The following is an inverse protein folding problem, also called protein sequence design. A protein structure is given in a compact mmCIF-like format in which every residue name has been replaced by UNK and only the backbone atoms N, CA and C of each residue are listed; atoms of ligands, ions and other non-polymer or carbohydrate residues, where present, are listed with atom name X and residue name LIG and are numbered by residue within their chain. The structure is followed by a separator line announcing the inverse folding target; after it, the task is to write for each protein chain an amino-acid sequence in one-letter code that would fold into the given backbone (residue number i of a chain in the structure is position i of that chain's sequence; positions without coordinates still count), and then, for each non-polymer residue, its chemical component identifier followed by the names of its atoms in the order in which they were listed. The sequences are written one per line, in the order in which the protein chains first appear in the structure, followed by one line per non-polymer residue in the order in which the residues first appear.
data_IF_639348286260
#
_entry.id   IF_639348286260
#
_cell.length_a   1.000
_cell.length_b   1.000
_cell.length_c   1.000
_cell.angle_alpha   90.00
_cell.angle_beta   90.00
_cell.angle_gamma   90.00
#
_symmetry.space_group_name_H-M   'P 1'
#
loop_
_entity.id
_entity.type
_entity.pdbx_description
1 polymer ?
#
# COMPACT_ATOMS: atom_id res chain seq x y z
N UNK A 1 -4.43 -7.86 5.17
CA UNK A 1 -5.02 -6.91 4.04
C UNK A 1 -4.90 -5.66 4.31
N UNK A 2 -4.88 -4.40 3.49
CA UNK A 2 -5.00 -3.06 3.56
C UNK A 2 -5.05 -2.61 2.41
N UNK A 3 -5.60 -1.47 2.55
CA UNK A 3 -5.54 0.10 1.60
C UNK A 3 -4.36 0.89 1.92
N UNK A 4 -3.37 0.59 0.90
CA UNK A 4 -2.60 1.54 0.54
C UNK A 4 -2.71 2.85 0.91
N UNK A 5 -2.41 3.79 0.95
CA UNK A 5 -2.85 5.16 1.40
C UNK A 5 -1.12 6.07 0.89
N UNK A 6 0.18 5.51 1.11
CA UNK A 6 1.06 6.23 0.33
C UNK A 6 2.27 5.54 0.39
N UNK A 7 3.04 5.50 -0.65
CA UNK A 7 4.67 4.93 -0.41
C UNK A 7 5.21 6.29 -0.03
N UNK A 8 6.40 5.84 0.76
CA UNK A 8 7.40 6.09 1.20
C UNK A 8 8.85 6.07 1.03
N UNK A 9 9.60 7.02 1.26
CA UNK A 9 11.08 6.68 1.18
C UNK A 9 11.35 7.38 2.34
N UNK A 10 12.59 6.81 3.20
CA UNK A 10 12.64 7.07 4.46
C UNK A 10 14.04 6.77 4.86
N UNK A 11 14.93 7.44 5.72
CA UNK A 11 15.89 6.96 6.39
C UNK A 11 15.93 6.60 7.50
N UNK A 12 15.99 5.55 7.94
CA UNK A 12 16.21 4.81 9.11
C UNK A 12 17.04 5.03 10.20
N UNK A 13 18.22 5.20 9.78
CA UNK A 13 19.55 5.36 10.51
C UNK A 13 20.21 6.49 9.74
N UNK A 14 21.49 7.08 10.27
CA UNK A 14 22.63 7.67 9.83
C UNK A 14 23.31 7.31 8.50
N UNK A 15 23.00 6.01 7.81
CA UNK A 15 23.19 5.46 6.94
C UNK A 15 23.02 5.95 5.57
N UNK A 16 23.58 6.43 4.59
CA UNK A 16 22.98 6.41 3.24
C UNK A 16 22.19 6.04 2.75
N UNK A 17 21.78 4.78 3.21
CA UNK A 17 21.14 3.90 2.69
C UNK A 17 19.21 4.48 2.96
N UNK A 18 18.15 4.48 2.28
CA UNK A 18 17.22 4.42 1.74
C UNK A 18 16.15 3.14 2.09
N UNK A 19 15.20 3.08 2.66
CA UNK A 19 14.28 2.12 2.82
C UNK A 19 12.61 3.07 1.95
N UNK A 20 12.40 1.89 0.85
CA UNK A 20 10.83 1.69 1.03
C UNK A 20 10.16 1.62 1.63
N UNK A 21 8.90 2.26 2.19
CA UNK A 21 8.01 1.58 2.90
C UNK A 21 6.55 2.14 2.12
N UNK A 22 5.95 1.72 2.95
CA UNK A 22 4.38 1.64 2.39
C UNK A 22 3.49 1.96 3.71
N UNK A 23 2.62 2.90 3.31
CA UNK A 23 1.61 3.17 4.60
C UNK A 23 0.47 2.62 4.37
N UNK A 24 -0.11 1.76 5.42
CA UNK A 24 -1.36 0.92 4.89
C UNK A 24 -2.46 1.02 5.58
N UNK A 25 -3.79 1.12 5.64
CA UNK A 25 -4.55 1.09 6.55
C UNK A 25 -5.16 -0.44 6.72
N UNK A 26 -4.87 -1.23 8.21
CA UNK A 26 -5.14 -2.40 7.95
C UNK A 26 -6.76 -3.03 8.55
N UNK A 27 -7.26 -3.68 7.64
CA UNK A 27 -8.60 -4.49 7.54
C UNK A 27 -8.69 -5.80 9.20
N UNK A 28 -9.69 -6.09 9.40
CA UNK A 28 -9.75 -7.16 10.25
C UNK A 28 -9.11 -8.59 9.40
N UNK A 29 -9.23 -9.49 10.34
CA UNK A 29 -9.45 -10.87 9.66
C UNK A 29 -10.64 -10.97 8.56
N UNK A 30 -11.35 -11.94 7.95
CA UNK A 30 -12.02 -12.43 7.46
C UNK A 30 -12.84 -12.76 8.31
N UNK A 31 -14.34 -12.26 8.14
CA UNK A 31 -15.34 -13.60 9.04
C UNK A 31 -15.50 -14.72 8.78
N UNK A 32 -15.23 -15.75 9.91
CA UNK A 32 -14.74 -16.89 9.36
C UNK A 32 -15.78 -17.77 8.34
N UNK A 33 -17.11 -17.48 8.91
CA UNK A 33 -18.26 -18.24 8.51
C UNK A 33 -18.97 -18.20 6.89
N UNK A 34 -18.53 -16.32 7.17
CA UNK A 34 -18.97 -15.97 5.31
C UNK A 34 -17.99 -16.29 4.16
N UNK A 35 -16.37 -16.27 4.78
CA UNK A 35 -15.53 -16.95 3.89
C UNK A 35 -15.54 -18.56 3.67
N UNK A 36 -16.30 -19.52 4.97
CA UNK A 36 -16.07 -20.88 4.92
C UNK A 36 -17.17 -20.95 3.55
N UNK A 37 -18.67 -20.74 4.15
CA UNK A 37 -19.84 -20.80 3.14
C UNK A 37 -19.69 -20.03 1.77
N UNK A 38 -19.08 -19.05 1.43
CA UNK A 38 -18.58 -18.69 -0.01
C UNK A 38 -17.26 -19.09 -0.44
N UNK A 39 -16.80 -20.35 -0.41
CA UNK A 39 -16.08 -21.23 -0.96
C UNK A 39 -15.14 -20.31 -0.86
N UNK A 40 -14.16 -19.76 0.04
CA UNK A 40 -13.16 -18.39 -0.16
C UNK A 40 -13.27 -17.55 -1.02
N UNK A 41 -14.33 -16.78 -1.84
CA UNK A 41 -15.09 -16.71 -3.02
C UNK A 41 -15.44 -15.03 -2.10
N UNK A 42 -15.66 -15.03 -0.77
CA UNK A 42 -16.30 -13.98 -0.65
C UNK A 42 -15.81 -13.36 1.44
N UNK A 43 -14.48 -12.48 1.07
CA UNK A 43 -13.83 -11.89 1.86
C UNK A 43 -14.84 -10.21 2.79
N UNK A 44 -15.27 -10.50 3.93
CA UNK A 44 -15.74 -9.56 4.25
C UNK A 44 -14.89 -9.22 5.46
N UNK A 45 -14.54 -7.77 5.86
CA UNK A 45 -13.68 -7.39 6.94
C UNK A 45 -14.09 -5.97 7.33
N UNK A 46 -13.42 -5.61 8.55
CA UNK A 46 -13.72 -4.65 9.04
C UNK A 46 -12.55 -3.53 8.96
N UNK A 47 -12.57 -2.41 8.91
CA UNK A 47 -11.70 -1.16 8.68
C UNK A 47 -11.08 -0.94 9.93
N UNK A 48 -10.15 -0.78 10.17
CA UNK A 48 -9.74 -1.00 11.94
C UNK A 48 -9.35 0.59 12.24
N UNK A 49 -9.61 1.43 11.22
CA UNK A 49 -9.74 2.96 11.27
C UNK A 49 -8.42 3.88 11.56
N UNK A 50 -8.03 4.56 12.48
CA UNK A 50 -6.49 5.05 12.33
C UNK A 50 -6.03 4.43 13.25
N UNK A 51 -6.35 3.25 14.30
CA UNK A 51 -5.59 2.39 14.99
C UNK A 51 -5.05 1.41 14.33
N UNK A 52 -5.51 1.52 12.91
CA UNK A 52 -4.91 0.37 12.07
C UNK A 52 -3.87 0.60 11.12
N UNK A 53 -3.54 1.91 11.50
CA UNK A 53 -2.52 2.63 10.02
C UNK A 53 -1.20 2.18 10.38
N UNK A 54 -0.50 1.55 10.23
CA UNK A 54 0.94 1.17 9.76
C UNK A 54 1.22 1.29 9.11
N UNK A 55 3.49 1.41 8.91
CA UNK A 55 4.47 1.64 7.64
C UNK A 55 4.90 0.22 7.93
N UNK A 56 4.76 -0.11 6.77
CA UNK A 56 5.45 -2.05 6.42
C UNK A 56 5.95 -1.63 5.12
N UNK A 57 7.31 -2.46 4.96
CA UNK A 57 8.20 -2.96 4.27
C UNK A 57 7.55 -3.77 3.22
N UNK A 58 6.86 -3.31 2.30
CA UNK A 58 6.02 -3.97 1.22
C UNK A 58 6.76 -4.79 0.03
N UNK A 59 7.43 -5.79 -0.43
CA UNK A 59 8.19 -6.17 -1.01
C UNK A 59 7.57 -6.91 -2.73
N UNK A 60 6.07 -7.21 -2.89
CA UNK A 60 5.05 -7.49 -3.34
C UNK A 60 3.44 -7.23 -2.72
N UNK A 61 3.10 -7.07 -4.23
CA UNK A 61 1.50 -6.67 -4.05
C UNK A 61 1.03 -7.82 -4.65
N UNK A 62 0.15 -9.07 -3.92
CA UNK A 62 -0.29 -10.13 -4.35
C UNK A 62 -1.26 -10.10 -5.49
N UNK A 63 -2.15 -9.39 -4.51
CA UNK A 63 -3.45 -9.51 -5.75
C UNK A 63 -3.99 -7.97 -4.95
N UNK A 64 -4.46 -7.18 -6.29
CA UNK A 64 -5.63 -6.17 -6.22
C UNK A 64 -6.85 -6.64 -6.03
N UNK A 65 -7.60 -5.69 -5.33
CA UNK A 65 -9.26 -6.15 -4.66
C UNK A 65 -10.28 -5.02 -4.96
N UNK A 66 -11.13 -5.35 -5.05
CA UNK A 66 -12.30 -4.17 -5.27
C UNK A 66 -13.05 -4.09 -3.69
N UNK A 67 -12.92 -2.82 -2.97
CA UNK A 67 -13.32 -3.02 -1.91
C UNK A 67 -15.17 -2.30 -1.86
N UNK A 68 -16.26 -3.06 -1.99
CA UNK A 68 -17.18 -2.39 -1.70
C UNK A 68 -17.85 -2.06 -0.34
N UNK A 69 -18.03 -0.91 0.12
CA UNK A 69 -18.23 -0.50 1.12
C UNK A 69 -19.88 -1.12 1.28
N UNK A 70 -20.22 -1.59 2.35
CA UNK A 70 -21.85 -2.25 2.73
C UNK A 70 -21.70 -1.96 4.09
N UNK A 71 -22.97 -1.30 4.31
CA UNK A 71 -23.46 -1.22 5.83
C UNK A 71 -24.23 -2.42 6.43
N UNK A 72 -23.77 -3.47 6.77
CA UNK A 72 -24.68 -4.36 7.57
C UNK A 72 -24.73 -4.31 8.97
N UNK A 73 -25.43 -5.06 9.65
CA UNK A 73 -25.83 -4.90 10.85
C UNK A 73 -24.98 -3.79 11.69
N UNK A 74 -25.66 -2.76 11.20
CA UNK A 74 -24.63 -1.78 12.03
C UNK A 74 -22.93 -0.94 12.14
N UNK A 75 -22.61 -2.54 11.15
CA UNK A 75 -21.04 -1.99 11.44
C UNK A 75 -20.87 -1.62 9.85
N UNK A 76 -19.69 -1.17 9.30
CA UNK A 76 -19.29 -0.56 8.01
C UNK A 76 -18.21 -1.81 7.77
N UNK A 77 -18.93 -2.51 7.13
CA UNK A 77 -18.20 -4.03 6.71
C UNK A 77 -17.83 -3.63 4.78
N UNK A 78 -16.38 -4.21 4.55
CA UNK A 78 -15.93 -4.13 3.50
C UNK A 78 -16.16 -5.26 2.32
N UNK A 79 -16.33 -5.77 1.44
CA UNK A 79 -16.49 -6.88 0.48
C UNK A 79 -15.18 -6.89 -0.38
N UNK A 80 -14.29 -8.12 -0.67
CA UNK A 80 -13.59 -7.84 -1.80
C UNK A 80 -14.35 -8.83 -2.84
N UNK A 81 -14.15 -8.79 -3.75
CA UNK A 81 -13.96 -9.30 -5.04
C UNK A 81 -12.72 -8.93 -6.17
N UNK A 82 -12.20 -10.44 -6.13
CA UNK A 82 -10.98 -10.28 -7.17
C UNK A 82 -11.28 -9.21 -8.31
N UNK A 83 -10.35 -8.78 -8.83
CA UNK A 83 -10.70 -8.08 -9.71
C UNK A 83 -10.29 -8.87 -11.31
N UNK A 84 -11.07 -9.15 -12.02
CA UNK A 84 -10.42 -9.78 -13.07
C UNK A 84 -9.65 -9.21 -14.14
N UNK A 85 -8.35 -9.27 -14.53
CA UNK A 85 -7.53 -8.51 -15.28
C UNK A 85 -7.37 -7.03 -14.46
N UNK A 86 -6.93 -6.92 -13.02
CA UNK A 86 -6.40 -6.18 -12.78
C UNK A 86 -4.97 -6.23 -12.38
N UNK A 87 -4.13 -5.59 -13.10
CA UNK A 87 -2.49 -5.85 -13.46
C UNK A 87 -1.88 -5.50 -12.23
N UNK A 88 -1.22 -5.87 -11.73
CA UNK A 88 0.13 -5.83 -10.65
C UNK A 88 0.86 -4.77 -11.36
N UNK A 89 0.79 -3.44 -11.02
CA UNK A 89 2.06 -2.72 -11.58
C UNK A 89 2.67 -2.42 -10.63
N UNK A 90 4.20 -3.15 -11.22
CA UNK A 90 5.58 -2.58 -10.18
C UNK A 90 6.02 -1.03 -10.29
N UNK A 91 5.77 -0.53 -8.98
CA UNK A 91 6.44 1.10 -8.67
C UNK A 91 7.87 1.00 -9.14
N UNK A 92 8.37 0.87 -9.99
CA UNK A 92 9.86 1.22 -10.07
C UNK A 92 9.68 2.84 -10.17
N UNK A 93 10.42 2.66 -9.20
CA UNK A 93 10.61 4.72 -8.65
C UNK A 93 11.74 5.30 -9.59
N UNK A 94 11.75 6.39 -10.28
CA UNK A 94 12.95 6.88 -10.50
C UNK A 94 13.53 7.27 -9.38
N UNK A 95 14.75 7.65 -9.63
CA UNK A 95 16.09 7.82 -9.14
C UNK A 95 16.39 9.16 -9.85
N UNK A 96 15.48 10.56 -9.46
CA UNK A 96 16.28 11.77 -10.21
C UNK A 96 17.61 11.61 -9.04
N UNK A 97 18.54 11.52 -9.92
CA UNK A 97 20.32 11.97 -9.69
C UNK A 97 20.12 13.46 -9.42
N UNK A 98 19.95 14.41 -8.59
CA UNK A 98 20.68 15.75 -8.53
C UNK A 98 21.60 16.04 -9.25
N UNK A 99 22.41 16.14 -10.61
CA UNK A 99 23.59 16.67 -11.43
C UNK A 99 23.55 18.00 -10.24
N UNK A 100 24.81 18.04 -9.87
CA UNK A 100 24.98 18.95 -8.97
C UNK A 100 25.25 20.01 -10.44
N UNK A 101 25.04 21.36 -10.23
CA UNK A 101 25.27 22.09 -11.43
C UNK A 101 26.96 22.33 -11.28
N UNK A 102 27.49 22.25 -12.82
CA UNK A 102 29.02 22.28 -12.82
C UNK A 102 29.07 23.95 -12.55
N UNK A 103 30.12 24.52 -11.87
CA UNK A 103 30.14 25.79 -11.70
C UNK A 103 30.69 26.29 -12.92
N UNK A 104 30.41 26.94 -13.93
CA UNK A 104 30.54 28.34 -14.62
C UNK A 104 32.01 28.99 -14.04
N UNK A 105 33.13 28.68 -13.81
CA UNK A 105 34.05 29.07 -14.23
C UNK A 105 34.74 30.33 -14.82
N UNK A 106 33.95 31.51 -15.11
CA UNK A 106 34.72 32.46 -16.02
C UNK A 106 36.20 32.65 -15.53
N UNK A 107 37.34 32.48 -16.71
CA UNK A 107 38.28 32.87 -16.82
C UNK A 107 38.38 33.68 -17.80
N UNK A 108 38.48 35.15 -17.76
CA UNK A 108 39.03 36.01 -18.64
C UNK A 108 40.52 36.40 -18.70
N UNK A 109 40.99 35.53 -19.71
CA UNK A 109 42.38 36.43 -20.11
C UNK A 109 42.93 35.97 -21.02
#
# INVERSE_FOLDING_TARGET
LGEVRYFIECRLDESDSTEALTIISLYSLPHPDLLHHSLQTYISCVHQGDAGVVAVNIKSIEAVIAMIPKVQFGENRFYMAPCPGGAIAYLDGYIENEQEGTQDSNSNM
#
